data_IF_941340106841
#
_entry.id   IF_941340106841
#
_cell.length_a   1.000
_cell.length_b   1.000
_cell.length_c   1.000
_cell.angle_alpha   90.00
_cell.angle_beta   90.00
_cell.angle_gamma   90.00
#
_symmetry.space_group_name_H-M   'P 1'
#
loop_
_entity.id
_entity.type
_entity.pdbx_description
1 polymer ?
#
# COMPACT_ATOMS: atom_id res chain seq x y z
N UNK A 1 -18.55 17.25 6.13
CA UNK A 1 -16.92 16.76 6.24
C UNK A 1 -17.39 15.81 5.26
N UNK A 2 -16.99 15.88 3.80
CA UNK A 2 -17.25 14.70 3.03
C UNK A 2 -15.82 13.75 3.28
N UNK A 3 -16.33 12.34 3.50
CA UNK A 3 -15.42 11.65 4.28
C UNK A 3 -14.13 11.00 3.55
N UNK A 4 -13.47 9.88 3.82
CA UNK A 4 -12.55 8.81 4.05
C UNK A 4 -13.67 7.73 3.31
N UNK A 5 -13.28 7.07 1.75
CA UNK A 5 -14.16 6.18 1.82
C UNK A 5 -13.11 5.03 1.29
N UNK A 6 -13.49 3.92 1.48
CA UNK A 6 -12.60 2.56 1.27
C UNK A 6 -12.33 2.45 -0.29
N UNK A 7 -11.47 2.19 -0.59
CA UNK A 7 -11.07 1.90 -2.05
C UNK A 7 -10.81 0.23 -3.02
N UNK A 8 -9.60 0.23 -2.00
CA UNK A 8 -9.55 -1.61 -2.00
C UNK A 8 -8.68 -2.35 -0.92
N UNK A 9 -8.36 -3.49 -1.06
CA UNK A 9 -7.69 -3.90 0.24
C UNK A 9 -6.22 -4.73 -0.89
N UNK A 10 -4.86 -4.62 -0.70
CA UNK A 10 -3.88 -5.55 -1.43
C UNK A 10 -3.45 -7.24 0.07
N UNK A 11 -3.54 -7.86 -0.48
CA UNK A 11 -3.51 -9.06 -0.24
C UNK A 11 -2.18 -10.04 -0.62
N UNK A 12 -1.36 -10.45 0.24
CA UNK A 12 -0.31 -11.05 -0.15
C UNK A 12 -0.53 -12.83 0.22
N UNK A 13 -0.88 -13.24 -0.90
CA UNK A 13 -0.99 -14.36 -1.18
C UNK A 13 0.61 -15.11 -1.67
N UNK A 14 0.16 -16.81 -1.90
CA UNK A 14 1.72 -17.63 -1.77
C UNK A 14 1.73 -18.06 -3.37
N UNK A 15 0.58 -17.80 -4.04
CA UNK A 15 0.69 -18.16 -5.41
C UNK A 15 -0.67 -17.88 -5.90
N UNK A 16 -0.36 -16.63 -6.70
CA UNK A 16 -1.58 -15.61 -6.92
C UNK A 16 -2.79 -16.04 -7.91
N UNK A 17 -2.18 -16.92 -9.07
CA UNK A 17 -3.28 -17.76 -9.67
C UNK A 17 -4.10 -18.80 -9.06
N UNK A 18 -3.89 -19.59 -7.94
CA UNK A 18 -4.79 -20.60 -6.86
C UNK A 18 -5.29 -19.33 -5.98
N UNK A 19 -5.07 -17.85 -5.84
CA UNK A 19 -6.25 -17.60 -5.13
C UNK A 19 -7.00 -16.58 -6.18
N UNK A 20 -6.34 -16.23 -7.61
CA UNK A 20 -7.63 -15.89 -8.32
C UNK A 20 -8.15 -16.55 -8.89
N UNK A 21 -8.15 -17.90 -8.96
CA UNK A 21 -9.29 -18.95 -9.59
C UNK A 21 -10.30 -18.99 -8.24
N UNK A 22 -9.82 -18.99 -7.25
CA UNK A 22 -11.18 -19.07 -5.95
C UNK A 22 -12.03 -17.52 -6.27
N UNK A 23 -11.49 -16.40 -6.40
CA UNK A 23 -12.44 -15.49 -6.45
C UNK A 23 -13.08 -15.36 -7.76
N UNK A 24 -12.51 -16.16 -8.46
CA UNK A 24 -13.34 -15.85 -9.80
C UNK A 24 -14.17 -17.56 -9.46
N UNK A 25 -14.04 -18.35 -8.68
CA UNK A 25 -15.36 -19.07 -8.38
C UNK A 25 -16.31 -18.38 -7.46
N UNK A 26 -16.11 -17.48 -6.75
CA UNK A 26 -17.07 -16.44 -6.20
C UNK A 26 -17.61 -15.65 -6.67
N UNK A 27 -17.56 -15.38 -7.77
CA UNK A 27 -17.99 -14.58 -9.16
C UNK A 27 -16.90 -12.88 -9.28
N UNK A 28 -16.19 -12.80 -8.85
CA UNK A 28 -15.49 -11.58 -9.14
C UNK A 28 -14.55 -12.17 -10.10
N UNK A 29 -14.29 -10.76 -11.18
CA UNK A 29 -13.68 -10.78 -12.34
C UNK A 29 -11.74 -9.96 -12.18
N UNK A 30 -11.37 -10.82 -13.16
CA UNK A 30 -10.03 -9.90 -13.39
C UNK A 30 -9.77 -8.68 -13.96
N UNK A 31 -9.36 -7.45 -13.49
CA UNK A 31 -9.61 -6.15 -14.49
C UNK A 31 -7.90 -5.81 -14.41
N UNK A 32 -7.27 -5.84 -13.48
CA UNK A 32 -5.82 -5.12 -13.45
C UNK A 32 -5.18 -6.52 -13.89
N UNK A 33 -4.11 -6.84 -14.81
CA UNK A 33 -3.58 -7.97 -14.29
C UNK A 33 -1.90 -7.28 -14.71
N UNK A 34 -1.19 -7.31 -13.55
CA UNK A 34 0.30 -6.94 -13.87
C UNK A 34 1.42 -7.23 -13.61
N UNK A 35 2.18 -8.49 -14.64
CA UNK A 35 3.49 -9.37 -13.79
C UNK A 35 4.80 -8.30 -13.93
N UNK A 36 5.51 -8.54 -12.83
CA UNK A 36 7.05 -8.42 -12.93
C UNK A 36 7.09 -7.40 -12.39
N UNK A 37 6.46 -6.36 -11.78
CA UNK A 37 6.53 -5.07 -10.91
C UNK A 37 8.09 -5.35 -9.84
N UNK A 38 8.76 -4.82 -10.36
CA UNK A 38 9.76 -4.81 -9.20
C UNK A 38 11.00 -3.94 -9.66
N UNK A 39 12.40 -4.76 -9.26
CA UNK A 39 13.68 -4.51 -9.94
C UNK A 39 14.16 -6.14 -11.08
N UNK A 40 15.85 -5.65 -11.11
CA UNK A 40 16.33 -6.56 -11.91
C UNK A 40 16.23 -7.99 -10.56
N UNK A 41 16.79 -7.50 -9.48
CA UNK A 41 16.64 -9.12 -8.57
C UNK A 41 15.48 -9.37 -8.29
N UNK A 42 14.29 -8.77 -7.51
CA UNK A 42 12.97 -9.49 -7.49
C UNK A 42 11.88 -8.85 -8.02
N UNK A 43 10.72 -9.41 -8.19
CA UNK A 43 9.53 -8.55 -8.40
C UNK A 43 8.13 -9.36 -7.91
N UNK A 44 7.00 -8.83 -7.84
CA UNK A 44 5.67 -9.37 -7.63
C UNK A 44 4.64 -9.59 -8.81
N UNK A 45 4.03 -10.69 -8.62
CA UNK A 45 2.62 -10.13 -9.81
C UNK A 45 1.34 -9.78 -8.95
N UNK A 46 0.63 -9.22 -9.34
CA UNK A 46 -0.07 -8.28 -8.86
C UNK A 46 -1.24 -8.44 -10.24
N UNK A 47 -2.92 -9.23 -9.29
CA UNK A 47 -3.74 -9.30 -9.91
C UNK A 47 -4.76 -8.39 -9.30
N UNK A 48 -6.09 -7.47 -9.97
CA UNK A 48 -6.98 -6.96 -9.27
C UNK A 48 -8.43 -7.22 -9.42
N UNK A 49 -9.07 -8.02 -8.50
CA UNK A 49 -10.02 -9.01 -8.36
C UNK A 49 -11.12 -7.90 -8.09
N UNK A 50 -12.20 -7.68 -8.85
CA UNK A 50 -13.38 -6.70 -8.63
C UNK A 50 -14.87 -7.74 -8.68
N UNK A 51 -15.81 -6.84 -8.18
CA UNK A 51 -17.49 -7.81 -8.19
C UNK A 51 -17.82 -7.23 -9.77
N UNK A 52 -18.66 -7.62 -10.98
CA UNK A 52 -19.05 -7.74 -11.72
C UNK A 52 -20.21 -6.26 -11.49
N UNK A 53 -20.80 -5.23 -12.32
CA UNK A 53 -22.18 -4.64 -12.64
C UNK A 53 -23.10 -5.83 -12.56
N UNK A 54 -24.18 -5.72 -11.58
CA UNK A 54 -25.59 -6.03 -11.72
C UNK A 54 -25.62 -6.98 -11.35
N UNK A 55 -24.28 -7.85 -10.06
CA UNK A 55 -24.20 -9.12 -9.31
C UNK A 55 -24.46 -8.61 -7.68
N UNK A 56 -25.17 -9.30 -6.84
CA UNK A 56 -25.13 -8.84 -5.56
C UNK A 56 -23.89 -8.61 -4.72
N UNK A 57 -22.45 -9.08 -5.40
CA UNK A 57 -21.39 -8.19 -4.98
C UNK A 57 -20.88 -6.96 -6.00
N UNK A 58 -21.41 -6.38 -6.66
CA UNK A 58 -21.34 -5.00 -7.31
C UNK A 58 -20.93 -3.88 -6.53
N UNK A 59 -19.85 -3.28 -6.54
CA UNK A 59 -19.74 -1.73 -5.80
C UNK A 59 -19.08 -2.53 -4.46
N UNK A 60 -18.69 -3.56 -4.07
CA UNK A 60 -18.14 -4.14 -2.85
C UNK A 60 -16.16 -3.43 -3.56
N UNK A 61 -15.60 -3.27 -2.86
CA UNK A 61 -14.29 -2.49 -2.92
C UNK A 61 -13.38 -3.74 -3.85
N UNK A 62 -11.83 -3.08 -4.48
CA UNK A 62 -11.46 -3.78 -5.47
C UNK A 62 -10.50 -4.71 -4.37
N UNK A 63 -9.83 -5.37 -5.02
CA UNK A 63 -8.68 -6.41 -4.23
C UNK A 63 -7.74 -6.92 -4.92
N UNK A 64 -6.34 -6.20 -4.74
CA UNK A 64 -5.10 -6.67 -5.04
C UNK A 64 -4.26 -7.86 -4.68
N UNK A 65 -4.60 -9.10 -5.37
CA UNK A 65 -3.57 -10.18 -5.43
C UNK A 65 -2.48 -10.41 -5.73
N UNK A 66 -1.56 -10.33 -4.53
CA UNK A 66 0.28 -10.15 -4.75
C UNK A 66 0.57 -11.68 -4.75
N UNK A 67 1.38 -12.22 -5.49
CA UNK A 67 2.46 -13.19 -5.49
C UNK A 67 4.05 -12.62 -5.66
N UNK A 68 4.51 -12.60 -5.07
CA UNK A 68 6.11 -12.26 -4.51
C UNK A 68 7.23 -13.61 -5.72
N UNK A 69 7.82 -13.18 -6.51
CA UNK A 69 9.20 -13.62 -7.68
C UNK A 69 10.00 -13.47 -6.73
N UNK A 70 10.59 -14.10 -6.43
CA UNK A 70 11.94 -14.45 -5.94
C UNK A 70 13.28 -14.66 -7.11
N UNK A 71 14.31 -13.62 -6.73
CA UNK A 71 15.45 -13.59 -7.82
C UNK A 71 16.63 -14.52 -6.82
N UNK A 72 18.11 -14.36 -7.58
CA UNK A 72 19.25 -14.82 -7.59
C UNK A 72 20.44 -13.68 -7.68
N UNK A 73 21.08 -13.93 -6.50
CA UNK A 73 22.39 -12.70 -6.78
C UNK A 73 23.51 -13.25 -7.97
N UNK A 74 24.21 -12.30 -7.71
CA UNK A 74 25.49 -12.80 -8.87
C UNK A 74 26.25 -14.01 -8.31
N UNK A 75 26.27 -14.34 -6.63
CA UNK A 75 27.25 -15.74 -6.10
C UNK A 75 25.83 -16.87 -6.22
N UNK A 76 24.74 -16.76 -6.76
CA UNK A 76 23.76 -18.41 -6.80
C UNK A 76 22.87 -18.07 -5.89
N UNK A 77 22.62 -17.25 -4.89
CA UNK A 77 22.18 -16.90 -3.61
C UNK A 77 20.42 -16.41 -3.93
N UNK A 78 19.39 -17.24 -3.20
CA UNK A 78 18.20 -16.33 -3.30
C UNK A 78 18.42 -15.56 -2.60
N UNK A 79 17.44 -13.93 -3.47
CA UNK A 79 16.87 -13.11 -3.21
C UNK A 79 15.53 -13.26 -2.71
N UNK A 80 15.25 -13.10 -1.26
CA UNK A 80 13.43 -12.87 -1.02
C UNK A 80 13.02 -11.85 -1.39
N UNK A 81 11.80 -11.53 -2.32
CA UNK A 81 11.10 -11.00 -2.75
C UNK A 81 10.27 -10.45 -1.33
N UNK A 82 10.45 -8.96 -1.56
CA UNK A 82 9.27 -8.33 -0.28
C UNK A 82 8.05 -9.11 -0.05
N UNK A 83 7.12 -9.14 -1.00
CA UNK A 83 5.62 -10.10 -1.03
C UNK A 83 6.04 -11.66 -0.44
N UNK A 84 7.21 -12.37 -0.69
CA UNK A 84 7.81 -13.49 -0.20
C UNK A 84 7.86 -13.42 1.20
N UNK A 85 8.55 -12.21 1.44
CA UNK A 85 9.18 -12.12 3.15
C UNK A 85 7.69 -11.81 3.98
N UNK A 86 6.94 -11.24 3.00
CA UNK A 86 5.32 -10.85 3.94
C UNK A 86 4.79 -11.93 4.39
N UNK A 87 4.63 -12.78 3.31
CA UNK A 87 4.20 -13.93 3.14
C UNK A 87 5.38 -15.19 4.70
N UNK A 88 6.29 -15.36 4.70
CA UNK A 88 7.27 -15.74 5.54
C UNK A 88 6.59 -15.68 6.84
N UNK A 89 6.55 -14.32 7.35
CA UNK A 89 6.33 -13.63 8.08
C UNK A 89 4.70 -13.88 8.65
N UNK A 90 3.58 -13.79 8.08
CA UNK A 90 2.54 -13.27 8.67
C UNK A 90 1.62 -14.44 8.11
N UNK A 91 2.15 -15.44 7.01
CA UNK A 91 1.23 -16.47 6.80
C UNK A 91 0.74 -15.92 5.25
N UNK A 92 -0.13 -17.22 4.51
CA UNK A 92 -0.55 -16.75 2.98
C UNK A 92 -2.26 -16.43 3.79
N UNK A 93 -2.86 -15.40 2.61
CA UNK A 93 -3.64 -14.35 2.58
C UNK A 93 -3.90 -13.18 3.62
N UNK A 94 -2.81 -12.73 3.36
CA UNK A 94 -2.60 -11.50 4.42
C UNK A 94 -2.61 -10.26 3.82
N UNK A 95 -3.84 -9.32 4.69
CA UNK A 95 -3.58 -8.30 3.89
C UNK A 95 -2.28 -6.75 4.35
N UNK A 96 -1.50 -6.30 3.60
CA UNK A 96 -0.58 -5.64 3.37
C UNK A 96 -0.78 -4.29 3.49
N UNK A 97 -2.05 -3.55 2.90
CA UNK A 97 -2.30 -2.28 2.69
C UNK A 97 -3.79 -2.37 2.66
N UNK A 98 -5.28 -1.34 3.12
CA UNK A 98 -5.72 -0.91 2.97
C UNK A 98 -5.86 0.42 2.55
N UNK A 99 -6.61 0.79 1.05
CA UNK A 99 -6.49 2.00 0.50
C UNK A 99 -7.70 2.30 0.96
N UNK A 100 -7.88 4.04 1.35
CA UNK A 100 -8.34 4.92 1.10
C UNK A 100 -9.03 6.42 0.28
N UNK A 101 -9.55 6.33 -0.14
CA UNK A 101 -10.09 6.95 -1.23
C UNK A 101 -10.18 8.41 -0.40
N UNK A 102 -9.75 9.67 -0.65
CA UNK A 102 -9.49 11.00 -0.23
C UNK A 102 -9.96 11.98 -0.92
N UNK A 103 -10.57 13.32 -0.90
CA UNK A 103 -11.02 14.41 -1.77
C UNK A 103 -9.64 15.37 -1.52
N UNK A 104 -8.79 15.19 -0.75
CA UNK A 104 -7.88 16.31 -0.65
C UNK A 104 -6.49 15.90 0.07
N UNK A 105 -5.81 15.08 -0.72
CA UNK A 105 -4.65 14.07 -0.40
C UNK A 105 -3.53 14.99 0.55
N UNK A 106 -3.07 16.13 -0.09
CA UNK A 106 -2.32 17.03 0.84
C UNK A 106 -3.20 17.10 2.03
N UNK A 107 -4.20 18.01 2.47
CA UNK A 107 -4.91 18.39 3.07
C UNK A 107 -4.58 17.37 4.48
N UNK A 108 -4.89 15.59 3.90
CA UNK A 108 -4.83 14.85 4.90
C UNK A 108 -3.78 14.44 5.38
N UNK A 109 -2.89 14.41 4.48
CA UNK A 109 -1.54 13.56 4.49
C UNK A 109 -0.69 15.18 5.85
N UNK A 110 -0.69 15.98 5.47
CA UNK A 110 -0.45 17.29 6.21
C UNK A 110 -1.10 17.22 7.60
N UNK A 111 -2.48 17.31 7.49
CA UNK A 111 -2.89 16.19 8.75
C UNK A 111 -2.40 15.72 9.61
N UNK A 112 -2.23 14.30 9.32
CA UNK A 112 -2.15 13.52 9.68
C UNK A 112 -0.20 13.27 10.02
N UNK A 113 0.26 13.64 8.96
CA UNK A 113 1.84 14.43 9.99
C UNK A 113 1.58 15.54 10.79
N UNK A 114 1.36 16.11 10.75
CA UNK A 114 1.00 17.09 12.16
C UNK A 114 0.65 16.16 13.13
N UNK A 115 -0.13 15.00 13.26
CA UNK A 115 -0.30 14.19 14.48
C UNK A 115 0.91 13.41 14.84
N UNK A 116 1.85 13.59 13.96
CA UNK A 116 2.94 12.72 14.00
C UNK A 116 3.14 11.49 13.23
N UNK A 117 2.18 10.93 12.54
CA UNK A 117 1.62 9.48 11.92
C UNK A 117 3.19 9.72 10.60
N UNK A 118 3.77 8.72 10.38
CA UNK A 118 4.77 8.72 9.68
C UNK A 118 4.80 7.96 8.24
N UNK A 119 4.76 8.41 6.74
CA UNK A 119 4.59 7.59 5.89
C UNK A 119 6.40 6.71 5.49
N UNK A 120 5.53 6.29 4.40
CA UNK A 120 6.77 4.92 3.60
C UNK A 120 7.21 6.12 2.43
N UNK A 121 6.16 7.02 2.39
CA UNK A 121 6.63 8.05 1.07
C UNK A 121 7.38 9.46 1.50
N UNK A 122 8.00 9.14 2.20
CA UNK A 122 8.44 10.43 2.87
C UNK A 122 10.46 10.08 2.74
N UNK A 123 10.75 11.57 2.57
CA UNK A 123 12.47 11.87 2.56
C UNK A 123 12.67 13.03 3.79
N UNK A 124 14.22 13.58 3.62
CA UNK A 124 14.25 14.42 4.57
C UNK A 124 13.23 15.74 4.75
N UNK A 125 12.71 15.93 3.79
CA UNK A 125 12.10 17.20 3.13
C UNK A 125 10.28 16.79 4.30
N UNK A 126 10.47 15.59 4.44
CA UNK A 126 8.31 14.79 4.65
C UNK A 126 7.93 14.07 3.81
N UNK A 127 6.95 13.97 4.03
CA UNK A 127 6.06 13.35 3.05
C UNK A 127 5.59 13.77 1.72
N UNK A 128 5.61 12.95 0.97
CA UNK A 128 5.68 13.18 -0.53
C UNK A 128 4.69 12.35 -0.90
N UNK A 129 3.85 12.97 -2.08
CA UNK A 129 2.73 12.15 -2.89
C UNK A 129 3.39 11.30 -4.17
N UNK A 130 2.69 10.32 -4.46
CA UNK A 130 3.41 9.35 -5.80
C UNK A 130 2.15 9.77 -6.62
N UNK A 131 2.48 9.96 -7.60
CA UNK A 131 1.58 10.01 -8.75
C UNK A 131 1.69 9.21 -10.21
N UNK A 132 0.55 9.08 -10.39
CA UNK A 132 0.15 8.14 -12.03
C UNK A 132 -0.72 8.89 -12.88
N UNK A 133 -0.61 8.89 -14.25
CA UNK A 133 -1.84 9.10 -14.87
C UNK A 133 -1.87 7.78 -16.28
N UNK A 134 -3.32 7.41 -15.70
CA UNK A 134 -4.15 6.32 -16.35
C UNK A 134 -5.22 6.62 -17.10
N UNK A 135 -5.64 6.72 -18.93
CA UNK A 135 -6.59 6.46 -19.22
C UNK A 135 -7.04 8.06 -19.01
N UNK A 136 -6.17 8.91 -18.86
CA UNK A 136 -6.85 10.79 -18.65
C UNK A 136 -6.85 10.87 -16.85
N UNK A 137 -6.62 10.03 -16.58
CA UNK A 137 -6.91 10.14 -14.50
C UNK A 137 -5.88 9.82 -14.03
N UNK A 138 -6.14 11.19 -12.61
CA UNK A 138 -4.54 11.40 -12.25
C UNK A 138 -5.11 10.66 -10.69
N UNK A 139 -3.60 10.02 -10.83
CA UNK A 139 -3.90 9.31 -9.45
C UNK A 139 -2.85 9.85 -8.65
N UNK A 140 -3.09 10.26 -6.94
CA UNK A 140 -2.35 10.59 -6.28
C UNK A 140 -2.51 9.64 -5.36
N UNK A 141 -1.35 9.09 -4.44
CA UNK A 141 -1.35 8.12 -3.14
C UNK A 141 -0.20 8.71 -2.62
N UNK A 142 -0.34 8.16 -1.65
CA UNK A 142 0.52 7.95 -0.11
C UNK A 142 0.26 7.27 0.94
N UNK A 143 1.73 6.52 1.21
CA UNK A 143 1.60 4.90 2.02
C UNK A 143 2.22 5.79 3.52
N UNK A 144 1.41 5.11 4.89
CA UNK A 144 1.71 5.46 5.89
C UNK A 144 2.89 4.28 6.30
N UNK A 145 3.90 4.33 7.85
CA UNK A 145 4.42 3.34 7.71
C UNK A 145 3.21 2.30 8.42
N UNK A 146 3.68 0.81 8.94
CA UNK A 146 2.40 0.03 9.49
C UNK A 146 1.60 0.44 10.58
N UNK A 147 0.35 -0.31 10.77
CA UNK A 147 -0.57 0.65 11.68
C UNK A 147 -0.17 0.19 13.12
N UNK A 148 0.08 -0.99 13.51
CA UNK A 148 0.90 -1.45 14.37
C UNK A 148 1.94 -2.10 14.22
N UNK A 149 2.87 -2.09 15.55
CA UNK A 149 3.91 -2.89 15.30
C UNK A 149 3.90 -4.30 15.07
N UNK A 150 4.75 -5.02 14.56
CA UNK A 150 4.64 -6.52 14.00
C UNK A 150 3.43 -6.80 13.40
N UNK A 151 2.61 -5.67 12.92
CA UNK A 151 1.83 -6.23 11.57
C UNK A 151 2.18 -6.60 10.15
N UNK A 152 3.38 -5.10 9.77
CA UNK A 152 3.12 -4.98 8.17
C UNK A 152 2.28 -4.42 7.54
N UNK A 153 0.96 -4.59 8.20
CA UNK A 153 -0.05 -3.66 7.64
C UNK A 153 0.04 -2.34 7.58
N UNK A 154 -0.28 -1.54 6.44
CA UNK A 154 -0.57 -0.09 6.65
C UNK A 154 -1.30 0.78 5.44
N UNK A 155 -1.32 2.00 5.81
CA UNK A 155 -2.75 2.43 4.47
C UNK A 155 -1.98 3.33 3.58
N UNK A 156 -2.40 2.77 2.49
CA UNK A 156 -2.51 3.78 1.61
C UNK A 156 -3.65 4.69 1.43
N UNK A 157 -3.49 6.19 1.27
CA UNK A 157 -4.30 7.22 0.70
C UNK A 157 -4.53 7.80 -0.51
N UNK A 158 -5.10 7.82 -1.17
CA UNK A 158 -5.75 7.45 -2.92
C UNK A 158 -6.52 9.08 -2.74
N UNK A 159 -5.96 9.91 -3.94
CA UNK A 159 -6.65 10.27 -4.63
C UNK A 159 -7.14 10.32 -6.07
N UNK A 160 -8.35 10.27 -6.57
CA UNK A 160 -8.25 10.27 -8.07
C UNK A 160 -9.16 11.74 -8.55
N UNK A 161 -8.55 12.19 -9.34
CA UNK A 161 -8.81 13.17 -10.33
C UNK A 161 -9.10 12.89 -11.33
N UNK A 162 -10.35 13.44 -12.05
CA UNK A 162 -11.24 13.06 -12.93
C UNK A 162 -10.56 13.71 -14.37
N UNK A 163 -10.88 13.15 -15.79
CA UNK A 163 -10.30 14.72 -17.07
C UNK A 163 -11.31 15.49 -16.85
N UNK A 164 -10.52 17.22 -16.63
CA UNK A 164 -11.43 18.11 -16.57
C UNK A 164 -11.13 18.94 -15.36
N UNK A 165 -10.96 18.18 -13.85
CA UNK A 165 -11.13 18.25 -13.02
C UNK A 165 -9.81 19.20 -12.55
N UNK A 166 -9.22 20.20 -12.05
CA UNK A 166 -8.06 20.99 -11.87
C UNK A 166 -7.93 20.12 -9.95
N UNK A 167 -6.51 19.79 -10.44
CA UNK A 167 -5.76 19.19 -9.64
C UNK A 167 -5.53 20.81 -8.65
N UNK A 168 -6.46 20.92 -7.15
CA UNK A 168 -5.33 21.86 -6.52
C UNK A 168 -3.70 22.28 -6.20
N UNK A 169 -3.34 23.60 -6.68
CA UNK A 169 -2.58 23.57 -7.26
C UNK A 169 -1.19 23.65 -5.65
N UNK A 170 -0.78 22.52 -5.78
CA UNK A 170 0.10 22.15 -4.24
C UNK A 170 1.63 22.33 -5.22
N UNK A 171 2.42 23.18 -3.91
CA UNK A 171 3.64 23.66 -3.74
C UNK A 171 4.71 22.35 -3.79
N UNK A 172 5.44 21.44 -4.62
CA UNK A 172 6.16 20.86 -4.72
C UNK A 172 6.76 19.35 -4.07
N UNK A 173 6.88 18.83 -5.40
CA UNK A 173 7.46 16.89 -5.30
C UNK A 173 6.71 15.96 -5.57
N UNK A 174 6.51 16.03 -7.02
CA UNK A 174 6.07 15.02 -8.16
C UNK A 174 7.17 13.86 -8.38
N UNK A 175 7.15 12.88 -7.98
CA UNK A 175 7.45 11.89 -8.27
C UNK A 175 7.07 10.68 -9.27
N UNK A 176 7.31 10.78 -10.65
CA UNK A 176 6.77 9.10 -11.31
C UNK A 176 7.71 8.10 -11.27
N UNK A 177 6.51 7.34 -10.96
CA UNK A 177 6.69 5.79 -10.51
C UNK A 177 5.62 5.66 -9.27
N UNK A 178 4.27 5.21 -9.37
CA UNK A 178 3.89 4.91 -7.85
C UNK A 178 3.78 3.01 -7.53
N UNK A 179 3.93 2.19 -8.29
CA UNK A 179 3.75 0.95 -7.63
C UNK A 179 5.45 0.39 -7.14
N UNK A 180 6.59 0.66 -8.50
CA UNK A 180 7.77 0.95 -8.34
C UNK A 180 8.87 1.36 -7.60
N UNK A 181 8.34 3.15 -7.10
CA UNK A 181 8.52 4.09 -6.27
C UNK A 181 8.34 3.15 -5.11
N UNK A 182 7.20 2.71 -4.40
CA UNK A 182 6.40 2.26 -3.47
C UNK A 182 7.64 0.96 -3.23
N UNK A 183 7.46 -0.11 -4.03
CA UNK A 183 8.21 -1.48 -4.23
C UNK A 183 9.69 -1.02 -3.63
N UNK A 184 10.69 0.15 -4.27
CA UNK A 184 11.54 0.57 -3.51
C UNK A 184 11.59 1.29 -1.99
N UNK A 185 10.65 1.68 -1.82
CA UNK A 185 10.93 2.51 -0.39
C UNK A 185 10.46 0.83 0.32
N UNK A 186 9.44 0.22 0.26
CA UNK A 186 9.03 -1.06 0.84
C UNK A 186 10.42 -1.77 1.40
N UNK A 187 11.09 -2.16 0.07
CA UNK A 187 12.35 -2.89 -0.34
C UNK A 187 13.69 -2.75 0.92
N UNK A 188 13.55 -0.82 0.95
CA UNK A 188 14.48 -0.39 1.57
C UNK A 188 14.48 -0.25 3.28
N UNK A 189 12.86 0.03 3.70
CA UNK A 189 12.07 -0.49 5.19
C UNK A 189 11.97 -1.63 5.86
N UNK A 190 12.06 -2.92 4.72
CA UNK A 190 12.07 -4.08 5.11
C UNK A 190 13.80 -4.46 5.29
N UNK A 191 14.86 -3.87 4.67
CA UNK A 191 15.96 -4.00 4.84
C UNK A 191 16.39 -4.31 6.38
N UNK A 192 15.55 -2.69 7.25
CA UNK A 192 15.91 -2.27 8.13
C UNK A 192 15.00 -2.78 9.03
N UNK A 193 14.40 -4.12 8.82
CA UNK A 193 12.99 -4.19 9.39
C UNK A 193 11.69 -3.47 10.61
N UNK A 194 11.66 -2.46 9.32
CA UNK A 194 11.15 -1.12 9.78
C UNK A 194 9.45 -1.46 9.63
N UNK A 195 9.24 -2.18 8.44
CA UNK A 195 7.68 -2.76 8.31
C UNK A 195 7.08 -3.86 9.69
N UNK A 196 8.24 -4.56 10.38
CA UNK A 196 7.78 -5.80 10.94
C UNK A 196 8.29 -5.47 12.48
N UNK A 197 8.70 -4.20 12.87
CA UNK A 197 8.83 -3.76 13.67
C UNK A 197 8.45 -2.60 14.29
N UNK A 198 7.73 -1.29 13.29
CA UNK A 198 7.53 -0.28 14.13
C UNK A 198 6.13 0.07 13.53
N UNK A 199 5.12 0.96 14.13
CA UNK A 199 3.99 1.45 14.56
C UNK A 199 3.71 2.72 13.73
N UNK A 200 2.20 3.06 13.39
CA UNK A 200 2.19 4.46 12.51
C UNK A 200 2.93 5.39 12.73
N UNK A 201 3.10 5.49 13.74
CA UNK A 201 4.62 6.84 14.64
C UNK A 201 6.16 6.36 13.88
N UNK A 202 6.34 5.20 13.56
CA UNK A 202 7.82 4.86 13.14
C UNK A 202 8.46 4.56 14.57
N UNK A 203 7.43 3.80 16.18
CA UNK A 203 8.00 3.58 17.03
C UNK A 203 7.46 2.51 17.14
N UNK A 204 8.26 1.34 18.44
CA UNK A 204 8.58 0.18 18.55
C UNK A 204 6.75 -0.39 19.00
N UNK A 205 6.41 0.17 19.62
CA UNK A 205 5.08 -0.13 20.84
C UNK A 205 4.08 1.11 20.41
N UNK A 206 3.24 0.45 20.13
CA UNK A 206 1.98 1.19 19.66
C UNK A 206 1.33 2.44 21.03
N UNK A 207 0.89 0.92 22.49
CA UNK A 207 0.41 1.28 23.63
C UNK A 207 1.46 2.79 24.22
N UNK A 208 2.75 2.82 23.92
CA UNK A 208 3.76 3.71 24.66
C UNK A 208 3.68 4.89 23.90
N UNK A 209 3.29 4.81 22.39
CA UNK A 209 3.17 5.66 21.27
C UNK A 209 2.14 6.68 21.77
N UNK A 210 0.85 5.85 21.94
CA UNK A 210 -0.44 6.78 22.46
C UNK A 210 -0.46 7.15 23.74
N UNK A 211 0.44 5.83 24.91
CA UNK A 211 0.41 7.07 26.29
C UNK A 211 1.16 8.41 26.17
N UNK A 212 2.28 8.32 25.66
CA UNK A 212 3.25 9.51 25.40
C UNK A 212 2.81 11.14 24.70
N UNK A 213 1.60 10.54 23.81
CA UNK A 213 1.14 11.57 23.27
C UNK A 213 -0.26 11.96 23.97
N UNK A 214 -0.68 11.25 25.67
CA UNK A 214 -1.76 11.57 26.11
C UNK A 214 -2.93 11.12 25.56
N UNK A 215 -3.02 10.59 24.58
CA UNK A 215 -4.38 9.47 24.07
C UNK A 215 -4.80 8.56 24.68
N UNK A 216 -3.64 7.56 25.52
CA UNK A 216 -4.30 6.21 26.44
C UNK A 216 -3.75 7.16 28.05
N UNK A 217 -4.44 6.71 28.75
CA UNK A 217 -3.57 6.44 30.48
C UNK A 217 -2.74 5.89 30.39
N UNK A 218 -1.80 7.09 31.07
CA UNK A 218 -0.27 5.58 31.71
C UNK A 218 -0.57 5.00 32.76
N UNK A 219 -0.25 3.92 32.32
CA UNK A 219 -0.11 2.49 33.28
C UNK A 219 0.72 2.47 34.49
#
# INVERSE_FOLDING_TARGET
MQGLSFDHEAIVVRKRYVEQALFEYLGFEAGYVRPNIGDDETSMDTVVMHAPEGVPLAGLAQIALMSGNDGTDSDGKRIISQITAYYEKRGNFFVQHIAWRCRDIHALVSAWHNLGVQFLTSDEHGPYILEDTENGRHFLQCFTYPITEGSGTFFELKQIIQPGETALPTSKQFRDRNVEGLWLSLKKRMANDELFSCNIFRERDLEQSLQSRGLLPAS
#
